data_IF_821291243327
#
_entry.id   IF_821291243327
#
_cell.length_a   1.000
_cell.length_b   1.000
_cell.length_c   1.000
_cell.angle_alpha   90.00
_cell.angle_beta   90.00
_cell.angle_gamma   90.00
#
_symmetry.space_group_name_H-M   'P 1'
#
loop_
_entity.id
_entity.type
_entity.pdbx_description
1 polymer ?
#
# COMPACT_ATOMS: atom_id res chain seq x y z
N UNK A 1 26.59 -13.34 -18.86
CA UNK A 1 25.02 -13.87 -19.15
C UNK A 1 24.87 -11.94 -19.34
N UNK A 2 24.29 -11.64 -20.41
CA UNK A 2 23.49 -10.38 -20.33
C UNK A 2 22.52 -9.80 -19.62
N UNK A 3 22.02 -10.62 -18.92
CA UNK A 3 21.09 -10.28 -17.76
C UNK A 3 21.43 -10.48 -16.35
N UNK A 4 22.85 -10.32 -16.16
CA UNK A 4 23.36 -10.20 -15.00
C UNK A 4 24.59 -9.18 -15.48
N UNK A 5 24.09 -8.06 -16.47
CA UNK A 5 25.02 -6.58 -16.60
C UNK A 5 24.57 -6.10 -15.80
N UNK A 6 25.55 -5.36 -15.32
CA UNK A 6 24.83 -4.30 -13.87
C UNK A 6 24.11 -3.23 -14.68
N UNK A 7 24.51 -3.00 -15.91
CA UNK A 7 24.44 -1.90 -16.62
C UNK A 7 23.18 -1.78 -17.44
N UNK A 8 23.09 -2.97 -18.26
CA UNK A 8 21.91 -3.07 -18.96
C UNK A 8 20.72 -4.06 -18.27
N UNK A 9 21.06 -5.77 -18.40
CA UNK A 9 20.17 -6.53 -17.95
C UNK A 9 20.10 -6.57 -16.51
N UNK A 10 20.40 -6.56 -15.69
CA UNK A 10 20.36 -6.69 -14.33
C UNK A 10 19.29 -5.64 -13.80
N UNK A 11 19.05 -4.60 -14.07
CA UNK A 11 18.28 -3.31 -14.03
C UNK A 11 16.97 -4.06 -13.99
N UNK A 12 16.63 -4.34 -15.46
CA UNK A 12 15.63 -5.27 -15.78
C UNK A 12 14.86 -5.96 -15.37
N UNK A 13 15.83 -7.26 -14.81
CA UNK A 13 15.90 -8.33 -14.22
C UNK A 13 14.93 -7.96 -12.68
N UNK A 14 15.38 -6.97 -11.66
CA UNK A 14 15.13 -6.30 -10.89
C UNK A 14 13.80 -5.79 -10.84
N UNK A 15 13.42 -4.90 -11.76
CA UNK A 15 12.46 -4.46 -12.15
C UNK A 15 11.16 -5.52 -12.19
N UNK A 16 11.37 -6.66 -13.26
CA UNK A 16 10.36 -7.72 -13.49
C UNK A 16 10.29 -8.34 -12.50
N UNK A 17 11.28 -8.62 -11.28
CA UNK A 17 11.34 -9.48 -10.05
C UNK A 17 10.02 -8.53 -8.98
N UNK A 18 10.44 -6.86 -8.89
CA UNK A 18 9.55 -6.47 -7.93
C UNK A 18 8.32 -6.06 -8.32
N UNK A 19 7.75 -6.07 -9.27
CA UNK A 19 6.58 -6.04 -10.00
C UNK A 19 6.07 -7.37 -9.76
N UNK A 20 6.13 -9.19 -9.89
CA UNK A 20 6.15 -9.76 -9.90
C UNK A 20 5.77 -9.78 -8.06
N UNK A 21 6.51 -9.70 -7.25
CA UNK A 21 6.36 -9.40 -5.55
C UNK A 21 5.16 -8.36 -5.65
N UNK A 22 4.94 -7.30 -6.12
CA UNK A 22 4.29 -6.03 -6.23
C UNK A 22 2.63 -7.09 -6.42
N UNK A 23 2.67 -7.44 -7.55
CA UNK A 23 1.64 -7.78 -8.03
C UNK A 23 0.84 -9.10 -6.85
N UNK A 24 1.81 -9.93 -6.12
CA UNK A 24 1.16 -10.95 -5.25
C UNK A 24 1.15 -10.06 -3.96
N UNK A 25 1.49 -9.15 -3.97
CA UNK A 25 1.27 -8.40 -2.57
C UNK A 25 0.01 -7.29 -3.10
N UNK A 26 0.08 -6.86 -3.90
CA UNK A 26 -1.28 -5.99 -3.75
C UNK A 26 -2.38 -6.76 -4.45
N UNK A 27 -2.43 -7.90 -5.39
CA UNK A 27 -3.05 -8.32 -5.65
C UNK A 27 -3.74 -9.28 -4.06
N UNK A 28 -3.29 -9.84 -3.51
CA UNK A 28 -3.91 -10.18 -2.53
C UNK A 28 -4.11 -9.47 -1.02
N UNK A 29 -3.63 -7.51 -1.45
CA UNK A 29 -4.97 -6.90 -0.78
C UNK A 29 -5.99 -6.40 -0.94
N UNK A 30 -6.18 -6.55 -2.25
CA UNK A 30 -7.50 -6.68 -3.42
C UNK A 30 -7.91 -7.89 -2.83
N UNK A 31 -7.78 -8.79 -2.96
CA UNK A 31 -8.75 -10.20 -2.62
C UNK A 31 -9.00 -9.92 -0.66
N UNK A 32 -8.28 -9.64 -0.03
CA UNK A 32 -8.59 -9.25 1.47
C UNK A 32 -9.71 -8.07 0.86
N UNK A 33 -9.31 -7.10 0.52
CA UNK A 33 -10.27 -5.62 0.95
C UNK A 33 -11.77 -6.31 0.16
N UNK A 34 -11.23 -6.66 -1.09
CA UNK A 34 -13.29 -6.69 -1.50
C UNK A 34 -13.59 -8.16 -1.74
N UNK A 35 -12.99 -8.99 -1.39
CA UNK A 35 -13.30 -10.69 -1.63
C UNK A 35 -13.50 -11.21 -0.56
N UNK A 36 -12.22 -11.45 0.72
CA UNK A 36 -12.48 -11.78 1.41
C UNK A 36 -13.20 -11.72 2.71
N UNK A 37 -12.89 -10.40 3.47
CA UNK A 37 -13.79 -9.71 3.93
C UNK A 37 -15.33 -10.00 4.05
N UNK A 38 -15.88 -9.43 2.66
CA UNK A 38 -17.13 -9.40 2.87
C UNK A 38 -17.96 -10.75 2.87
N UNK A 39 -16.98 -11.77 2.12
CA UNK A 39 -17.50 -13.58 1.74
C UNK A 39 -17.48 -13.87 3.50
N UNK A 40 -16.38 -13.41 4.26
CA UNK A 40 -15.98 -13.62 6.21
C UNK A 40 -17.67 -13.19 6.59
N UNK A 41 -18.17 -12.24 6.40
CA UNK A 41 -19.65 -10.71 6.99
C UNK A 41 -20.86 -12.01 6.41
N UNK A 42 -20.74 -12.75 5.08
CA UNK A 42 -21.65 -12.93 4.45
C UNK A 42 -22.22 -14.64 5.42
N UNK A 43 -21.27 -14.60 6.15
CA UNK A 43 -21.41 -16.29 7.24
C UNK A 43 -21.92 -16.13 7.80
N UNK A 44 -22.90 -15.24 8.21
CA UNK A 44 -24.09 -14.62 9.24
C UNK A 44 -23.43 -15.43 10.44
N UNK A 45 -24.35 -16.39 11.23
CA UNK A 45 -24.20 -17.15 12.53
C UNK A 45 -23.51 -18.28 12.08
N UNK A 46 -22.73 -18.28 11.10
CA UNK A 46 -22.34 -19.91 11.09
C UNK A 46 -20.63 -19.48 11.58
N UNK A 47 -20.42 -19.04 12.71
CA UNK A 47 -19.24 -19.19 13.16
C UNK A 47 -18.05 -20.04 13.02
N UNK A 48 -18.36 -21.58 13.23
CA UNK A 48 -17.60 -22.57 12.64
C UNK A 48 -17.04 -22.57 11.68
N UNK A 49 -17.57 -22.74 10.45
CA UNK A 49 -17.18 -22.35 9.38
C UNK A 49 -16.59 -20.85 8.75
N UNK A 50 -16.88 -19.91 9.47
CA UNK A 50 -15.78 -18.84 9.78
C UNK A 50 -14.42 -19.16 10.40
N UNK A 51 -14.76 -19.29 11.51
CA UNK A 51 -13.25 -19.63 11.71
C UNK A 51 -12.41 -20.68 11.08
N UNK A 52 -12.79 -21.74 10.44
CA UNK A 52 -12.03 -22.85 10.22
C UNK A 52 -11.41 -22.11 8.58
N UNK A 53 -12.33 -21.10 7.80
CA UNK A 53 -11.78 -19.73 7.22
C UNK A 53 -10.85 -19.14 7.47
N UNK A 54 -10.68 -18.79 8.37
CA UNK A 54 -10.07 -18.20 9.47
C UNK A 54 -8.58 -18.55 9.19
N UNK A 55 -8.73 -20.06 9.94
CA UNK A 55 -7.68 -20.60 10.52
C UNK A 55 -6.72 -21.42 9.60
N UNK A 56 -7.43 -21.59 8.40
CA UNK A 56 -6.97 -22.32 7.00
C UNK A 56 -6.50 -21.54 5.85
N UNK A 57 -7.65 -20.48 5.48
CA UNK A 57 -7.67 -19.48 3.97
C UNK A 57 -6.77 -18.47 4.57
N UNK A 58 -7.14 -17.53 5.69
CA UNK A 58 -6.96 -16.27 5.66
C UNK A 58 -5.13 -16.20 6.18
N UNK A 59 -5.48 -16.85 7.21
CA UNK A 59 -3.60 -17.86 7.22
C UNK A 59 -2.93 -17.84 6.79
N UNK A 60 -2.78 -18.52 5.63
CA UNK A 60 -2.23 -18.56 4.51
C UNK A 60 -1.77 -17.43 3.25
N UNK A 61 -2.95 -16.88 2.48
CA UNK A 61 -2.94 -16.01 2.32
C UNK A 61 -2.34 -14.18 2.98
N UNK A 62 -2.23 -14.71 4.43
CA UNK A 62 -1.50 -13.59 5.40
C UNK A 62 -0.37 -14.23 5.43
N UNK A 63 -0.01 -15.47 5.09
CA UNK A 63 1.71 -15.49 5.04
C UNK A 63 2.27 -14.79 3.84
N UNK A 64 1.70 -15.13 2.79
CA UNK A 64 1.96 -14.56 1.33
C UNK A 64 1.96 -12.80 1.41
N UNK A 65 0.97 -12.58 1.52
CA UNK A 65 0.55 -11.08 1.72
C UNK A 65 2.09 -9.89 2.80
N UNK A 66 2.17 -10.78 3.23
CA UNK A 66 3.31 -10.10 4.41
C UNK A 66 4.82 -10.14 3.72
N UNK A 67 5.08 -11.34 3.36
CA UNK A 67 6.60 -11.61 2.65
C UNK A 67 6.57 -11.02 1.43
N UNK A 68 5.53 -11.12 0.43
CA UNK A 68 5.28 -10.16 -0.74
C UNK A 68 5.44 -8.73 -0.82
N UNK A 69 5.28 -8.31 0.35
CA UNK A 69 5.52 -6.98 1.09
C UNK A 69 6.98 -6.78 1.18
N UNK A 70 7.29 -7.53 1.67
CA UNK A 70 9.11 -7.29 2.03
C UNK A 70 9.85 -7.13 0.66
N UNK A 71 9.63 -8.58 -0.13
CA UNK A 71 9.96 -8.64 -0.73
C UNK A 71 10.34 -7.93 -2.07
N UNK A 72 8.63 -7.13 -2.25
CA UNK A 72 8.61 -5.97 -3.47
C UNK A 72 9.49 -4.81 -2.40
N UNK A 73 9.50 -4.30 -1.41
CA UNK A 73 10.30 -3.33 -0.32
C UNK A 73 11.84 -3.64 -1.18
N UNK A 74 12.16 -4.65 -0.30
CA UNK A 74 13.89 -5.17 -0.72
C UNK A 74 14.16 -5.24 -2.55
N UNK A 75 13.65 -5.56 -3.02
CA UNK A 75 13.92 -5.22 -4.70
C UNK A 75 13.72 -4.12 -5.28
N UNK A 76 12.44 -3.05 -4.88
CA UNK A 76 12.41 -1.88 -4.40
C UNK A 76 13.98 -1.06 -4.45
N UNK A 77 14.27 -1.37 -3.52
CA UNK A 77 15.61 -0.86 -2.63
C UNK A 77 16.53 -1.20 -3.29
N UNK A 78 16.66 -2.62 -3.88
CA UNK A 78 17.59 -2.98 -4.87
C UNK A 78 18.20 -2.34 -6.51
N UNK A 79 16.56 -2.08 -7.11
CA UNK A 79 16.75 -0.85 -8.16
C UNK A 79 17.51 0.36 -7.85
N UNK A 80 16.76 0.92 -6.98
CA UNK A 80 17.52 2.11 -6.03
C UNK A 80 19.24 1.72 -6.30
N UNK A 81 19.81 0.98 -5.60
CA UNK A 81 21.06 0.63 -5.45
C UNK A 81 22.06 0.04 -6.37
N UNK A 82 21.32 -0.87 -7.58
CA UNK A 82 21.56 -1.12 -8.63
C UNK A 82 22.09 -0.69 -9.72
N UNK A 83 20.87 0.50 -10.02
CA UNK A 83 20.46 1.45 -11.55
C UNK A 83 21.58 2.30 -10.91
N UNK A 84 22.73 2.03 -11.82
CA UNK A 84 23.47 3.05 -12.26
C UNK A 84 22.79 4.66 -12.13
N UNK A 85 23.37 5.76 -11.46
CA UNK A 85 23.19 6.94 -11.27
C UNK A 85 21.52 7.45 -11.07
N UNK A 86 20.93 6.26 -10.58
CA UNK A 86 19.39 6.59 -9.95
C UNK A 86 19.29 7.45 -9.14
N UNK A 87 20.21 7.94 -7.84
CA UNK A 87 19.45 9.05 -6.94
C UNK A 87 20.14 10.18 -7.28
N UNK A 88 21.19 10.31 -8.32
CA UNK A 88 22.04 11.08 -8.60
C UNK A 88 21.66 12.53 -8.82
N UNK A 89 21.92 13.54 -8.28
CA UNK A 89 21.43 14.80 -8.38
C UNK A 89 19.40 14.37 -8.34
N UNK A 90 19.42 13.68 -7.40
CA UNK A 90 17.50 13.35 -7.62
C UNK A 90 17.00 14.77 -6.62
N UNK A 91 15.50 14.72 -8.04
CA UNK A 91 15.23 16.23 -7.58
C UNK A 91 15.50 17.05 -7.84
N UNK A 92 16.82 17.38 -8.19
CA UNK A 92 16.95 19.13 -8.63
C UNK A 92 17.17 18.98 -10.25
N UNK A 93 17.47 20.72 -10.31
CA UNK A 93 17.62 20.99 -11.82
C UNK A 93 18.68 20.29 -12.96
N UNK A 94 19.64 19.22 -12.44
CA UNK A 94 20.47 18.24 -12.87
C UNK A 94 20.22 16.52 -12.98
N UNK A 95 19.14 16.57 -12.08
CA UNK A 95 18.12 15.04 -12.13
C UNK A 95 19.17 14.50 -13.73
N UNK A 96 19.74 13.12 -13.04
CA UNK A 96 19.36 12.15 -14.23
C UNK A 96 18.20 11.93 -15.22
N UNK A 97 17.55 11.64 -14.39
CA UNK A 97 16.20 11.16 -15.40
C UNK A 97 15.15 12.95 -14.93
N UNK A 98 14.17 13.24 -15.49
CA UNK A 98 13.00 14.28 -15.35
C UNK A 98 12.96 14.47 -14.00
N UNK A 99 12.62 15.97 -13.20
CA UNK A 99 12.62 16.02 -12.49
C UNK A 99 10.82 16.05 -11.47
N UNK A 100 10.10 15.62 -12.89
CA UNK A 100 8.67 15.43 -12.73
C UNK A 100 8.68 13.68 -12.54
N UNK A 101 9.59 12.62 -12.97
CA UNK A 101 10.25 11.51 -13.12
C UNK A 101 10.24 11.42 -11.45
N UNK A 102 11.29 11.73 -10.98
CA UNK A 102 11.73 11.86 -9.21
C UNK A 102 10.52 12.01 -8.28
N UNK A 103 9.43 13.52 -8.81
CA UNK A 103 8.68 13.34 -7.62
C UNK A 103 8.01 12.41 -7.53
N UNK A 104 7.55 12.17 -9.05
CA UNK A 104 5.78 10.77 -8.84
C UNK A 104 6.68 9.27 -8.58
N UNK A 105 7.69 9.01 -9.09
CA UNK A 105 8.57 7.25 -8.19
C UNK A 105 8.60 7.91 -6.89
N UNK A 106 8.84 9.59 -5.97
CA UNK A 106 9.17 9.84 -5.02
C UNK A 106 7.85 9.26 -3.58
N UNK A 107 6.72 10.06 -4.32
CA UNK A 107 5.54 9.74 -4.33
C UNK A 107 5.15 8.69 -4.11
N UNK A 108 4.95 7.41 -4.98
CA UNK A 108 4.83 5.85 -5.00
C UNK A 108 5.96 5.28 -3.78
N UNK A 109 7.12 5.51 -3.96
CA UNK A 109 7.77 4.96 -2.97
C UNK A 109 7.62 5.12 -1.30
N UNK A 110 6.74 6.36 -1.14
CA UNK A 110 6.32 7.11 0.14
C UNK A 110 5.09 6.05 0.35
N UNK A 111 4.20 6.05 -0.44
CA UNK A 111 3.31 5.10 -0.21
C UNK A 111 3.24 4.03 0.30
N UNK A 112 4.16 3.33 -0.83
CA UNK A 112 4.65 1.86 -0.85
C UNK A 112 5.31 1.70 0.48
N UNK A 113 6.41 2.27 1.18
CA UNK A 113 6.81 2.02 2.36
C UNK A 113 6.01 2.05 3.25
N UNK A 114 5.18 3.37 3.70
CA UNK A 114 3.83 3.39 5.12
C UNK A 114 3.02 2.29 4.23
N UNK A 115 2.67 1.64 3.54
CA UNK A 115 1.39 0.77 3.27
C UNK A 115 2.40 -0.54 3.72
N UNK A 116 3.33 -1.25 3.18
CA UNK A 116 4.47 -2.15 3.81
C UNK A 116 4.79 -2.00 5.65
N UNK A 117 4.74 -0.91 6.40
CA UNK A 117 4.99 -1.01 7.27
C UNK A 117 3.56 -0.78 8.34
N UNK A 118 2.34 -0.62 7.53
CA UNK A 118 0.97 -0.99 7.89
C UNK A 118 0.68 -2.34 8.10
N UNK A 119 1.36 -2.79 6.76
CA UNK A 119 1.06 -4.95 6.84
C UNK A 119 2.26 -5.38 7.91
N UNK A 120 3.78 -4.93 8.57
CA UNK A 120 4.26 -5.89 9.73
C UNK A 120 3.45 -4.82 10.97
N UNK A 121 3.81 -3.59 10.99
CA UNK A 121 3.23 -3.16 12.27
C UNK A 121 2.17 -2.77 13.14
N UNK A 122 1.38 -2.88 11.97
CA UNK A 122 -0.28 -3.32 12.29
C UNK A 122 -0.96 -4.11 11.98
N UNK A 123 -1.52 -4.16 10.84
CA UNK A 123 -1.98 -5.66 9.98
C UNK A 123 -1.82 -7.23 10.70
N UNK A 124 -0.28 -7.28 10.63
CA UNK A 124 0.19 -8.92 11.25
C UNK A 124 0.11 -9.15 12.18
N UNK A 125 0.59 -7.98 13.51
CA UNK A 125 -0.11 -8.27 14.88
C UNK A 125 -0.89 -8.03 15.65
N UNK A 126 -2.24 -7.75 15.05
CA UNK A 126 -3.86 -7.70 15.19
C UNK A 126 -4.02 -9.03 14.61
N UNK A 127 -3.41 -9.09 13.57
CA UNK A 127 -4.20 -10.68 12.73
C UNK A 127 -3.76 -11.81 13.06
N UNK A 128 -2.59 -11.60 13.92
CA UNK A 128 -1.88 -12.48 15.31
C UNK A 128 -3.36 -13.15 16.34
N UNK A 129 -3.98 -12.25 16.76
CA UNK A 129 -4.80 -12.18 18.05
C UNK A 129 -5.80 -12.73 17.19
N UNK A 130 -6.54 -12.56 16.00
CA UNK A 130 -7.91 -12.83 15.65
C UNK A 130 -6.92 -14.38 15.14
N UNK A 131 -6.60 -14.26 14.41
CA UNK A 131 -5.96 -16.12 14.03
C UNK A 131 -5.88 -16.88 15.18
N UNK A 132 -5.16 -16.70 16.40
CA UNK A 132 -5.17 -17.15 17.14
C UNK A 132 -6.74 -17.71 17.91
N UNK A 133 -7.17 -16.17 18.05
CA UNK A 133 -8.75 -16.42 18.50
C UNK A 133 -9.48 -18.05 17.83
N UNK A 134 -9.54 -17.55 16.41
CA UNK A 134 -10.15 -18.41 15.62
C UNK A 134 -9.98 -20.03 15.72
N UNK A 135 -8.63 -20.18 15.67
CA UNK A 135 -8.12 -21.45 16.53
C UNK A 135 -8.28 -22.50 17.66
N UNK A 136 -8.40 -20.98 18.53
CA UNK A 136 -8.71 -21.51 20.07
C UNK A 136 -10.05 -21.81 20.29
N UNK A 137 -11.20 -20.92 19.55
CA UNK A 137 -12.41 -21.23 19.66
C UNK A 137 -12.90 -22.64 18.86
N UNK A 138 -12.37 -22.96 17.56
CA UNK A 138 -11.89 -24.54 17.30
C UNK A 138 -11.69 -25.35 17.74
N UNK A 139 -10.84 -25.06 19.30
CA UNK A 139 -10.74 -26.31 19.89
C UNK A 139 -10.96 -26.40 21.20
N UNK A 140 -11.97 -25.59 21.07
CA UNK A 140 -13.46 -25.47 21.67
C UNK A 140 -13.00 -24.84 23.05
N UNK A 141 -11.87 -23.88 23.01
CA UNK A 141 -12.09 -23.14 24.30
C UNK A 141 -12.70 -21.61 24.29
N UNK A 142 -12.49 -20.61 25.01
CA UNK A 142 -13.14 -19.61 25.29
C UNK A 142 -13.10 -18.47 23.85
N UNK A 143 -13.98 -17.65 23.53
CA UNK A 143 -13.38 -16.82 22.77
C UNK A 143 -12.99 -15.26 23.41
N UNK A 144 -11.72 -15.04 22.85
CA UNK A 144 -10.63 -13.71 23.21
C UNK A 144 -11.35 -12.41 22.88
N UNK A 145 -11.98 -11.80 24.07
CA UNK A 145 -12.49 -10.03 24.06
C UNK A 145 -11.66 -9.16 23.59
N UNK A 146 -10.32 -9.50 23.42
CA UNK A 146 -10.44 -8.67 22.62
C UNK A 146 -9.59 -8.84 21.30
N UNK A 147 -10.01 -10.24 20.56
CA UNK A 147 -10.09 -10.40 19.15
C UNK A 147 -10.86 -9.28 17.99
N UNK A 148 -12.27 -8.81 18.58
CA UNK A 148 -12.82 -8.05 17.69
C UNK A 148 -12.13 -6.40 17.80
N UNK A 149 -11.86 -6.07 18.69
CA UNK A 149 -10.89 -4.91 18.66
C UNK A 149 -9.74 -5.00 17.71
N UNK A 150 -8.76 -6.32 17.47
CA UNK A 150 -7.97 -6.46 16.79
C UNK A 150 -8.15 -6.22 15.66
N UNK A 151 -9.11 -7.22 14.86
CA UNK A 151 -9.45 -6.98 13.87
C UNK A 151 -10.01 -6.30 13.34
N UNK A 152 -10.51 -5.00 14.19
CA UNK A 152 -11.24 -3.66 13.91
C UNK A 152 -9.62 -2.84 13.45
N UNK A 153 -8.93 -2.93 14.05
CA UNK A 153 -7.54 -2.13 13.65
C UNK A 153 -6.64 -2.57 12.39
N UNK A 154 -6.69 -3.84 12.15
CA UNK A 154 -6.06 -5.08 11.33
C UNK A 154 -6.88 -4.45 9.71
N UNK A 155 -8.50 -4.39 10.27
CA UNK A 155 -8.98 -4.23 8.62
C UNK A 155 -8.81 -2.76 8.77
N UNK A 156 -8.74 -1.39 9.12
CA UNK A 156 -8.84 0.04 8.84
C UNK A 156 -7.66 0.19 7.93
N UNK A 157 -6.58 -0.62 8.61
CA UNK A 157 -4.97 0.13 8.32
C UNK A 157 -5.25 -1.15 6.82
N UNK A 158 -6.02 -1.92 6.81
CA UNK A 158 -5.78 -2.98 5.17
C UNK A 158 -6.53 -2.21 4.31
N UNK A 159 -7.58 -1.13 4.64
CA UNK A 159 -8.41 -0.56 4.23
C UNK A 159 -7.76 0.69 3.75
N UNK A 160 -6.80 1.27 4.54
CA UNK A 160 -5.87 2.62 4.56
C UNK A 160 -4.51 1.82 2.84
N UNK A 161 -4.55 0.87 3.18
CA UNK A 161 -3.83 0.61 2.22
C UNK A 161 -4.46 0.21 0.93
N UNK A 162 -5.39 -0.31 0.64
CA UNK A 162 -6.02 -0.62 -0.29
C UNK A 162 -7.00 0.90 -1.10
N UNK A 163 -6.59 1.97 -0.06
CA UNK A 163 -6.62 3.44 -0.68
C UNK A 163 -5.37 4.05 -1.45
N UNK A 164 -4.57 3.38 -1.08
CA UNK A 164 -2.99 4.22 -1.03
C UNK A 164 -2.63 3.70 -2.56
N UNK A 165 -2.99 2.24 -2.54
CA UNK A 165 -2.74 1.42 -3.55
C UNK A 165 -2.78 2.02 -4.90
N UNK A 166 -3.73 3.16 -5.21
CA UNK A 166 -4.69 3.31 -6.83
C UNK A 166 -3.44 4.53 -6.75
N UNK A 167 -2.93 4.81 -6.11
CA UNK A 167 -2.07 6.28 -6.42
C UNK A 167 -1.06 5.73 -6.35
N UNK A 168 -0.47 5.28 -5.38
CA UNK A 168 0.68 4.51 -5.27
C UNK A 168 1.10 3.85 -6.84
N UNK A 169 0.04 2.46 -7.13
CA UNK A 169 0.28 2.30 -9.03
C UNK A 169 0.56 2.87 -9.81
N UNK A 170 -0.26 4.04 -9.87
CA UNK A 170 -0.22 5.17 -10.68
C UNK A 170 0.89 5.62 -11.05
N UNK A 171 1.72 6.33 -9.93
CA UNK A 171 2.53 6.78 -10.13
C UNK A 171 4.04 5.69 -10.07
N UNK A 172 3.80 4.86 -9.45
CA UNK A 172 5.15 4.18 -9.94
C UNK A 172 5.15 3.34 -11.45
N UNK A 173 3.77 3.45 -12.02
CA UNK A 173 3.99 3.00 -13.63
C UNK A 173 4.21 4.46 -14.17
N UNK A 174 3.22 5.73 -13.97
CA UNK A 174 3.44 6.52 -14.71
C UNK A 174 4.22 7.01 -14.76
N UNK A 175 5.39 7.21 -13.94
CA UNK A 175 6.89 7.64 -14.11
C UNK A 175 7.78 7.32 -15.14
N UNK A 176 7.83 5.92 -14.80
CA UNK A 176 8.14 5.44 -16.62
C UNK A 176 7.66 6.02 -17.79
N UNK A 177 6.37 6.19 -17.89
CA UNK A 177 5.58 6.22 -18.85
C UNK A 177 4.64 7.43 -19.61
N UNK A 178 4.89 8.55 -18.84
CA UNK A 178 3.92 9.83 -18.93
C UNK A 178 4.76 10.57 -18.41
N UNK A 179 5.56 10.83 -17.33
CA UNK A 179 6.84 11.92 -16.42
C UNK A 179 7.71 11.81 -17.21
N UNK A 180 8.11 11.59 -18.56
CA UNK A 180 9.27 11.35 -18.88
C UNK A 180 9.24 12.38 -20.29
N UNK A 181 8.07 13.01 -20.57
CA UNK A 181 7.86 13.68 -21.91
C UNK A 181 7.40 14.85 -21.76
N UNK A 182 6.17 15.59 -21.51
CA UNK A 182 5.10 16.62 -21.65
C UNK A 182 5.09 17.10 -20.04
N UNK A 183 5.89 16.69 -19.01
CA UNK A 183 5.84 17.18 -17.72
C UNK A 183 7.64 17.76 -17.69
N UNK A 184 8.14 17.43 -18.76
CA UNK A 184 9.77 18.35 -18.89
C UNK A 184 9.97 19.43 -18.71
N UNK A 185 11.27 20.34 -17.87
CA UNK A 185 11.31 21.11 -17.91
C UNK A 185 10.26 21.74 -16.55
N UNK A 186 10.20 20.90 -15.31
CA UNK A 186 9.45 20.96 -13.98
C UNK A 186 10.54 21.84 -13.30
N UNK A 187 10.02 22.79 -12.76
CA UNK A 187 10.93 23.50 -11.65
C UNK A 187 11.03 22.59 -10.37
N UNK A 188 12.51 22.11 -9.79
CA UNK A 188 12.25 21.71 -8.85
C UNK A 188 12.11 21.98 -6.95
N UNK A 189 11.50 23.20 -7.02
CA UNK A 189 10.86 24.00 -5.85
C UNK A 189 8.98 23.56 -6.29
N UNK A 190 8.26 23.47 -7.42
CA UNK A 190 7.51 22.76 -7.52
C UNK A 190 7.15 21.13 -7.25
N UNK A 191 7.66 20.95 -7.45
CA UNK A 191 8.27 19.00 -7.28
C UNK A 191 8.07 18.69 -5.72
N UNK A 192 9.38 19.17 -5.06
CA UNK A 192 8.93 19.57 -4.00
C UNK A 192 7.99 19.75 -3.15
N UNK A 193 7.47 20.56 -3.62
CA UNK A 193 5.84 21.26 -3.38
C UNK A 193 4.82 20.34 -2.99
N UNK A 194 5.15 19.34 -4.86
CA UNK A 194 3.71 18.50 -4.80
C UNK A 194 4.51 16.95 -4.12
N UNK A 195 5.27 16.73 -4.02
CA UNK A 195 5.87 15.46 -2.85
C UNK A 195 5.27 16.30 -1.33
N UNK A 196 5.32 16.87 -0.72
CA UNK A 196 5.01 17.60 0.42
C UNK A 196 3.65 17.38 0.55
N UNK A 197 2.58 17.91 -0.36
CA UNK A 197 1.36 17.77 -0.35
C UNK A 197 1.03 16.49 -0.54
N UNK A 198 1.31 15.90 -0.71
CA UNK A 198 1.13 14.47 -0.96
C UNK A 198 0.76 13.49 0.42
N UNK A 199 2.46 13.73 0.81
CA UNK A 199 2.90 13.47 1.91
C UNK A 199 1.92 13.48 3.31
N UNK A 200 1.65 14.93 3.02
CA UNK A 200 0.79 15.96 3.87
C UNK A 200 -0.82 14.85 4.43
N UNK A 201 -0.98 14.83 2.69
CA UNK A 201 -2.45 14.45 2.81
C UNK A 201 -2.66 12.88 3.20
N UNK A 202 -1.17 11.97 2.64
CA UNK A 202 -1.57 10.51 2.50
C UNK A 202 -0.96 10.68 4.71
N UNK A 203 -0.13 11.24 5.21
CA UNK A 203 -0.21 11.34 6.96
C UNK A 203 -1.29 11.47 7.40
N UNK A 204 -2.13 12.49 7.25
CA UNK A 204 -3.84 12.59 7.74
C UNK A 204 -4.49 11.39 7.90
N UNK A 205 -4.55 10.32 6.54
CA UNK A 205 -5.25 9.63 6.13
C UNK A 205 -4.60 8.62 6.94
N UNK A 206 -3.41 8.28 7.22
CA UNK A 206 -2.43 7.18 7.90
C UNK A 206 -3.07 7.14 9.62
N UNK A 207 -2.80 8.60 9.72
CA UNK A 207 -3.26 8.90 11.54
C UNK A 207 -4.81 8.77 11.46
N UNK A 208 -5.17 9.15 10.40
CA UNK A 208 -6.74 8.68 10.89
C UNK A 208 -7.42 6.99 11.18
N UNK A 209 -6.67 6.36 9.67
CA UNK A 209 -6.57 5.01 9.93
C UNK A 209 -6.52 4.23 11.09
N UNK A 210 -4.90 4.60 11.78
CA UNK A 210 -4.54 4.38 12.95
C UNK A 210 -5.53 4.55 14.61
N UNK A 211 -6.42 5.29 13.99
CA UNK A 211 -7.39 5.82 15.34
C UNK A 211 -6.90 7.11 15.63
N UNK A 212 -5.82 7.68 15.32
CA UNK A 212 -5.39 8.59 16.14
C UNK A 212 -6.31 10.26 15.79
N UNK A 213 -6.86 10.06 14.74
CA UNK A 213 -8.06 11.06 14.69
C UNK A 213 -9.53 10.38 15.21
N UNK A 214 -9.79 10.70 16.29
CA UNK A 214 -10.93 10.87 17.01
C UNK A 214 -11.08 8.68 16.99
N UNK A 215 -10.48 8.20 17.31
CA UNK A 215 -10.35 6.47 17.94
C UNK A 215 -10.81 6.06 16.59
N UNK A 216 -11.13 4.15 16.80
CA UNK A 216 -11.00 3.13 16.31
C UNK A 216 -12.76 2.62 15.97
N UNK A 217 -13.30 3.21 17.24
CA UNK A 217 -14.66 3.09 17.14
C UNK A 217 -15.73 3.21 16.30
N UNK A 218 -16.56 2.43 15.54
CA UNK A 218 -16.94 2.73 14.35
C UNK A 218 -18.26 4.15 14.30
N UNK A 219 -18.38 4.70 15.70
CA UNK A 219 -19.23 5.87 16.04
C UNK A 219 -18.24 6.63 15.73
N UNK A 220 -17.31 7.03 15.15
CA UNK A 220 -16.16 8.12 14.65
C UNK A 220 -16.29 8.23 12.98
N UNK A 221 -16.87 9.47 13.06
CA UNK A 221 -17.61 9.63 11.29
C UNK A 221 -16.31 9.82 10.48
N UNK A 222 -15.00 10.00 10.93
CA UNK A 222 -13.98 10.03 10.33
C UNK A 222 -13.65 8.82 9.83
N UNK A 223 -14.15 7.95 10.57
CA UNK A 223 -13.52 6.40 9.42
C UNK A 223 -14.73 6.37 8.16
N UNK A 224 -15.39 6.52 7.69
CA UNK A 224 -16.45 6.40 7.16
C UNK A 224 -15.25 5.97 5.64
N UNK A 225 -14.38 6.29 5.19
CA UNK A 225 -13.16 5.81 4.36
C UNK A 225 -13.08 4.30 4.27
N UNK A 226 -13.27 4.11 5.50
CA UNK A 226 -13.04 2.26 5.98
C UNK A 226 -14.24 1.52 5.89
N UNK A 227 -15.40 2.17 6.35
CA UNK A 227 -16.26 1.49 6.60
C UNK A 227 -16.24 0.24 5.76
N UNK A 228 -16.74 0.38 4.52
CA UNK A 228 -16.63 -0.80 3.68
C UNK A 228 -15.52 -0.73 3.06
N UNK A 229 -16.01 -1.65 1.38
CA UNK A 229 -14.78 -1.99 0.39
C UNK A 229 -15.24 -1.18 -0.43
N UNK A 230 -16.67 -0.52 -0.62
CA UNK A 230 -17.28 0.51 -1.38
C UNK A 230 -16.32 2.02 -1.06
N UNK A 231 -16.46 1.99 0.22
CA UNK A 231 -16.28 3.04 0.44
C UNK A 231 -14.56 3.62 0.43
N UNK A 232 -13.94 2.94 0.67
CA UNK A 232 -12.66 2.50 0.50
C UNK A 232 -12.13 2.43 -1.13
N UNK A 233 -13.08 1.52 -1.86
CA UNK A 233 -12.90 1.79 -3.53
C UNK A 233 -12.83 3.55 -4.12
N UNK A 234 -14.29 4.08 -3.24
CA UNK A 234 -14.66 5.37 -3.76
C UNK A 234 -13.28 6.18 -3.21
N UNK A 235 -12.83 6.27 -1.94
CA UNK A 235 -11.91 6.95 -1.60
C UNK A 235 -10.56 6.89 -1.78
N UNK A 236 -10.01 5.64 -2.62
CA UNK A 236 -8.74 5.35 -3.08
C UNK A 236 -9.29 6.39 -4.73
N UNK A 237 -10.08 6.18 -5.43
CA UNK A 237 -10.68 6.75 -6.69
C UNK A 237 -10.23 8.26 -6.13
N UNK A 238 -11.63 8.65 -5.26
CA UNK A 238 -10.89 10.23 -5.04
C UNK A 238 -9.99 10.33 -4.99
N UNK A 239 -8.96 10.19 -4.00
CA UNK A 239 -7.56 10.29 -3.43
C UNK A 239 -6.51 10.40 -4.86
N UNK A 240 -6.59 9.40 -6.04
CA UNK A 240 -6.02 9.08 -7.00
C UNK A 240 -6.43 10.63 -8.00
N UNK A 241 -7.95 10.95 -7.95
CA UNK A 241 -7.74 12.12 -9.03
C UNK A 241 -7.20 13.41 -8.32
N UNK A 242 -7.64 13.70 -7.03
CA UNK A 242 -6.72 14.72 -6.35
C UNK A 242 -5.25 14.63 -6.39
N UNK A 243 -4.56 13.85 -6.17
CA UNK A 243 -3.00 13.85 -6.44
C UNK A 243 -2.76 13.71 -8.00
N UNK A 244 -3.45 12.88 -8.73
CA UNK A 244 -3.36 13.52 -10.58
C UNK A 244 -3.20 14.76 -10.63
N UNK A 245 -4.43 15.16 -10.30
CA UNK A 245 -5.03 16.66 -10.29
C UNK A 245 -4.07 17.74 -10.43
N UNK A 246 -2.88 17.01 -9.15
CA UNK A 246 -2.04 17.66 -8.53
C UNK A 246 -1.02 17.80 -9.48
N UNK A 247 -0.14 16.62 -10.26
CA UNK A 247 0.87 16.40 -10.62
C UNK A 247 0.73 17.15 -12.11
N UNK A 248 -0.33 17.25 -12.14
CA UNK A 248 -1.01 18.14 -13.65
C UNK A 248 -0.44 19.92 -13.27
N UNK A 249 -1.41 20.02 -11.74
CA UNK A 249 -0.93 21.59 -11.37
C UNK A 249 0.25 21.66 -11.49
N UNK A 250 1.51 20.90 -10.70
CA UNK A 250 2.82 21.13 -10.41
C UNK A 250 3.71 20.75 -10.86
N UNK A 251 3.44 19.49 -11.73
CA UNK A 251 4.42 19.00 -12.45
C UNK A 251 4.17 18.81 -14.18
N UNK A 252 3.44 19.95 -14.53
CA UNK A 252 3.20 20.36 -16.15
C UNK A 252 3.96 21.82 -16.40
N UNK A 253 5.02 21.81 -17.09
CA UNK A 253 5.63 23.12 -17.37
C UNK A 253 4.70 23.94 -18.62
#
# INVERSE_FOLDING_TARGET
MEIFNPDTGLPVLLRALHVLAGVTWIGLLYYFNVVQVPAFAAYGDEGKARNISIDKLARRALWWFRWASVVTLVLGLLIVGATKDYMKDFMSASSADTVAHDAVIFVGMILGILMAANVWMVIWKNQKVVLANAANVLAGGEADAGAPAAGRRALLASRQNFIFSFSMLWFMIGAAHLYTGVFDGVDSGKAWTFVIICAVIAAILELNCLGKLGGTAATNKLLWPYESHKNAMISGGVLFAILYVLSEILLKA
#
